data_IF_307244193266
#
_entry.id   IF_307244193266
#
_cell.length_a   1.000
_cell.length_b   1.000
_cell.length_c   1.000
_cell.angle_alpha   90.00
_cell.angle_beta   90.00
_cell.angle_gamma   90.00
#
_symmetry.space_group_name_H-M   'P 1'
#
loop_
_entity.id
_entity.type
_entity.pdbx_description
1 polymer ?
#
# COMPACT_ATOMS: atom_id res chain seq x y z
N UNK A 1 -16.15 22.24 13.11
CA UNK A 1 -16.22 21.16 12.96
C UNK A 1 -15.28 20.30 13.64
N UNK A 2 -14.73 19.73 14.73
CA UNK A 2 -13.78 18.80 14.99
C UNK A 2 -13.38 17.65 14.20
N UNK A 3 -12.21 17.35 13.39
CA UNK A 3 -11.97 16.01 13.16
C UNK A 3 -12.04 15.38 13.90
N UNK A 4 -12.87 13.81 14.36
CA UNK A 4 -13.01 12.78 14.51
C UNK A 4 -11.61 11.99 14.39
N UNK A 5 -10.82 12.60 14.95
CA UNK A 5 -9.20 11.54 15.14
C UNK A 5 -9.98 10.58 16.02
N UNK A 6 -10.18 9.35 14.86
CA UNK A 6 -9.93 8.20 15.75
C UNK A 6 -9.45 7.90 17.41
N UNK A 7 -10.30 7.69 18.14
CA UNK A 7 -9.82 7.65 19.78
C UNK A 7 -8.55 6.83 19.51
N UNK A 8 -7.62 6.94 19.68
CA UNK A 8 -6.75 5.38 19.84
C UNK A 8 -6.80 4.31 20.77
N UNK A 9 -8.06 5.00 21.91
CA UNK A 9 -7.90 4.50 22.49
C UNK A 9 -9.31 2.92 22.47
N UNK A 10 -10.01 3.26 21.52
CA UNK A 10 -11.32 2.48 20.86
C UNK A 10 -10.71 0.86 20.86
N UNK A 11 -8.85 0.91 20.10
CA UNK A 11 -8.78 -0.51 19.60
C UNK A 11 -7.80 -1.28 21.15
N UNK A 12 -8.26 -0.20 22.10
CA UNK A 12 -7.09 -0.93 23.39
C UNK A 12 -7.67 -1.92 24.46
N UNK A 13 -9.16 -2.03 24.51
CA UNK A 13 -9.43 -2.46 25.33
C UNK A 13 -9.59 -4.37 25.11
N UNK A 14 -8.78 -4.96 26.10
CA UNK A 14 -9.22 -6.35 26.05
C UNK A 14 -8.68 -7.43 25.34
N UNK A 15 -7.25 -7.85 24.77
CA UNK A 15 -7.32 -8.93 24.38
C UNK A 15 -6.12 -10.09 24.92
N UNK A 16 -5.98 -10.74 25.69
CA UNK A 16 -5.28 -11.36 26.82
C UNK A 16 -3.33 -11.26 25.77
N UNK A 17 -2.89 -10.89 26.84
CA UNK A 17 -0.89 -11.48 26.19
C UNK A 17 -0.60 -9.91 25.40
N UNK A 18 -0.03 -9.50 25.79
CA UNK A 18 1.41 -8.16 26.16
C UNK A 18 1.70 -7.76 24.25
N UNK A 19 0.86 -8.38 23.59
CA UNK A 19 0.81 -7.84 22.01
C UNK A 19 -0.42 -6.68 21.33
N UNK A 20 -0.24 -5.53 21.78
CA UNK A 20 -1.03 -4.28 21.82
C UNK A 20 -1.20 -4.15 19.93
N UNK A 21 -2.29 -4.06 19.96
CA UNK A 21 -2.77 -3.93 18.26
C UNK A 21 -1.87 -2.55 17.80
N UNK A 22 -1.01 -2.58 17.19
CA UNK A 22 -0.13 -1.85 16.44
C UNK A 22 -0.93 -0.47 15.65
N UNK A 23 -0.72 0.73 15.52
CA UNK A 23 -1.56 1.70 14.76
C UNK A 23 -0.30 1.86 13.28
N UNK A 24 -0.92 1.42 12.38
CA UNK A 24 0.23 0.89 11.22
C UNK A 24 -0.80 2.18 9.98
N UNK A 25 -1.73 2.81 10.35
CA UNK A 25 -1.93 4.10 9.58
C UNK A 25 -0.86 5.05 8.81
N UNK A 26 0.26 5.63 9.80
CA UNK A 26 1.00 6.33 9.01
C UNK A 26 2.08 5.39 7.90
N UNK A 27 2.28 3.78 8.00
CA UNK A 27 3.19 3.22 7.45
C UNK A 27 2.27 3.09 5.83
N UNK A 28 0.76 3.05 6.06
CA UNK A 28 -0.07 3.01 5.06
C UNK A 28 -0.11 4.20 4.41
N UNK A 29 0.03 5.36 4.69
CA UNK A 29 0.38 6.67 3.96
C UNK A 29 1.75 6.56 3.30
N UNK A 30 2.83 6.51 4.04
CA UNK A 30 4.21 6.49 3.34
C UNK A 30 3.94 5.33 1.79
N UNK A 31 3.11 4.93 2.09
CA UNK A 31 3.12 3.65 0.45
C UNK A 31 2.34 4.70 -0.59
N UNK A 32 1.06 5.02 0.07
CA UNK A 32 0.23 5.95 -0.69
C UNK A 32 1.24 7.39 -1.20
N UNK A 33 1.47 8.01 -0.29
CA UNK A 33 2.10 9.12 -1.06
C UNK A 33 3.55 8.44 -2.14
N UNK A 34 4.60 7.47 -1.64
CA UNK A 34 5.37 7.07 -2.75
C UNK A 34 4.61 6.83 -3.53
N UNK A 35 3.62 6.06 -3.99
CA UNK A 35 2.80 5.98 -5.50
C UNK A 35 2.20 7.25 -5.95
N UNK A 36 1.57 8.01 -5.34
CA UNK A 36 1.99 9.31 -5.93
C UNK A 36 2.77 10.08 -6.26
N UNK A 37 3.88 9.93 -5.53
CA UNK A 37 5.24 10.53 -6.24
C UNK A 37 5.37 9.74 -7.54
N UNK A 38 5.32 8.32 -7.67
CA UNK A 38 5.28 7.70 -9.20
C UNK A 38 4.44 7.81 -9.77
N UNK A 39 2.97 8.58 -9.77
CA UNK A 39 2.30 9.12 -10.87
C UNK A 39 2.81 10.34 -11.22
N UNK A 40 2.77 11.23 -10.36
CA UNK A 40 3.75 12.51 -10.55
C UNK A 40 4.84 12.66 -11.61
N UNK A 41 5.73 11.98 -11.26
CA UNK A 41 6.83 11.52 -12.22
C UNK A 41 6.81 11.16 -13.94
N UNK A 42 5.87 9.88 -13.53
CA UNK A 42 5.24 9.30 -14.76
C UNK A 42 4.65 10.26 -15.80
N UNK A 43 3.55 11.14 -15.04
CA UNK A 43 3.14 12.37 -15.76
C UNK A 43 3.99 13.07 -16.37
N UNK A 44 4.81 13.16 -15.67
CA UNK A 44 5.96 14.45 -16.28
C UNK A 44 6.93 13.96 -17.26
N UNK A 45 7.33 12.48 -17.23
CA UNK A 45 7.91 11.72 -18.41
C UNK A 45 7.00 11.51 -19.79
N UNK A 46 5.49 11.28 -19.42
CA UNK A 46 4.35 11.35 -20.61
C UNK A 46 4.32 12.91 -21.27
N UNK A 47 4.14 13.99 -20.30
CA UNK A 47 4.06 15.30 -20.99
C UNK A 47 5.39 15.36 -21.50
N UNK A 48 6.88 15.24 -21.30
CA UNK A 48 7.91 15.39 -21.66
C UNK A 48 8.02 14.97 -23.40
N UNK A 49 7.23 13.73 -23.18
CA UNK A 49 7.15 12.62 -24.34
C UNK A 49 6.32 13.26 -25.81
N UNK A 50 4.67 13.64 -24.98
CA UNK A 50 3.81 14.54 -25.54
C UNK A 50 4.89 15.56 -26.46
N UNK A 51 5.56 16.73 -25.62
CA UNK A 51 6.25 17.61 -25.89
C UNK A 51 6.91 17.38 -27.15
N UNK A 52 7.51 16.43 -26.95
CA UNK A 52 8.83 15.61 -28.05
C UNK A 52 7.89 15.34 -29.56
N UNK A 53 6.55 14.68 -29.58
CA UNK A 53 6.15 14.29 -30.77
C UNK A 53 5.30 15.06 -31.17
N UNK A 54 4.84 17.06 -30.75
CA UNK A 54 4.30 17.81 -31.12
C UNK A 54 5.01 18.64 -31.95
N UNK A 55 6.52 18.75 -31.80
CA UNK A 55 8.06 18.76 -32.54
C UNK A 55 8.10 20.27 -31.16
N UNK A 56 7.55 20.51 -30.27
CA UNK A 56 7.99 21.62 -29.27
C UNK A 56 9.32 21.46 -28.32
N UNK A 57 9.71 20.05 -28.11
CA UNK A 57 11.23 19.80 -27.75
C UNK A 57 11.64 18.84 -28.97
N UNK A 58 12.78 18.97 -29.65
CA UNK A 58 13.55 18.47 -30.59
C UNK A 58 14.98 17.70 -30.80
N UNK A 59 15.34 18.49 -29.25
CA UNK A 59 16.70 17.81 -29.05
C UNK A 59 16.76 15.49 -28.48
N UNK A 60 17.11 15.68 -29.07
CA UNK A 60 16.84 14.39 -28.53
C UNK A 60 17.11 14.08 -27.81
N UNK A 61 19.50 14.60 -27.09
CA UNK A 61 20.11 14.41 -26.05
C UNK A 61 19.30 14.73 -24.97
N UNK A 62 18.57 15.98 -24.60
CA UNK A 62 17.60 16.50 -23.85
C UNK A 62 16.67 15.34 -23.45
N UNK A 63 16.34 14.35 -24.51
CA UNK A 63 14.65 13.87 -23.15
C UNK A 63 15.75 12.41 -23.23
N UNK A 64 16.91 11.85 -23.89
CA UNK A 64 17.46 10.63 -23.38
C UNK A 64 18.23 11.40 -21.85
N UNK A 65 18.51 12.40 -21.64
CA UNK A 65 19.56 12.67 -20.08
C UNK A 65 18.48 12.63 -19.40
N UNK A 66 16.89 13.14 -19.76
CA UNK A 66 15.94 13.62 -18.56
C UNK A 66 15.40 12.09 -17.81
N UNK A 67 14.88 11.31 -18.97
CA UNK A 67 14.39 10.36 -18.99
C UNK A 67 15.46 9.24 -18.05
N UNK A 68 16.55 9.12 -18.11
CA UNK A 68 17.89 8.94 -17.85
C UNK A 68 17.75 8.90 -16.06
N UNK A 69 17.59 10.28 -15.41
CA UNK A 69 16.82 11.03 -14.43
C UNK A 69 15.73 10.66 -13.73
N UNK A 70 14.90 10.97 -14.31
CA UNK A 70 13.34 10.59 -14.31
C UNK A 70 12.96 9.20 -13.84
N UNK A 71 13.78 7.99 -14.65
CA UNK A 71 13.26 6.60 -14.79
C UNK A 71 14.23 6.17 -13.26
N UNK A 72 15.68 6.98 -12.97
CA UNK A 72 16.40 5.95 -11.72
C UNK A 72 15.53 6.94 -10.55
N UNK A 73 14.97 8.06 -10.55
CA UNK A 73 14.10 8.20 -9.58
C UNK A 73 13.18 7.85 -9.19
N UNK A 74 12.00 7.56 -10.45
CA UNK A 74 11.02 6.70 -10.46
C UNK A 74 11.62 4.95 -9.85
N UNK A 75 12.61 4.44 -10.25
CA UNK A 75 12.89 3.04 -9.59
C UNK A 75 13.14 3.40 -8.11
N UNK A 76 13.70 4.45 -7.39
CA UNK A 76 14.02 4.73 -6.09
C UNK A 76 12.72 4.68 -5.24
N UNK A 77 11.76 5.73 -5.86
CA UNK A 77 10.81 5.68 -5.25
C UNK A 77 9.71 4.43 -5.41
N UNK A 78 9.95 3.99 -6.45
CA UNK A 78 8.78 2.41 -6.64
C UNK A 78 9.44 1.29 -5.42
N UNK A 79 10.44 1.40 -5.41
CA UNK A 79 11.10 0.42 -4.44
C UNK A 79 11.00 0.74 -2.57
N UNK A 80 10.94 1.88 -2.69
CA UNK A 80 11.30 2.57 -1.22
C UNK A 80 9.54 2.09 -0.77
N UNK A 81 8.72 2.66 -1.61
CA UNK A 81 7.28 2.58 -1.62
C UNK A 81 6.58 1.27 -1.66
N UNK A 82 7.69 0.06 -2.27
CA UNK A 82 7.56 -1.32 -2.42
C UNK A 82 7.63 -1.88 -0.48
N UNK A 83 9.10 -1.64 -0.54
CA UNK A 83 9.40 -1.88 0.87
C UNK A 83 8.43 -1.44 1.96
N UNK A 84 8.01 -0.08 1.90
CA UNK A 84 7.20 0.18 3.17
C UNK A 84 5.58 -0.25 3.13
N UNK A 85 5.38 -0.62 1.70
CA UNK A 85 3.96 -1.31 1.60
C UNK A 85 3.80 -2.92 2.28
N UNK A 86 5.47 -3.81 2.02
CA UNK A 86 5.26 -4.85 2.65
C UNK A 86 5.42 -4.86 3.61
N UNK A 87 6.55 -3.35 4.67
CA UNK A 87 6.41 -3.68 6.15
C UNK A 87 4.85 -3.23 6.70
N UNK A 88 3.45 -2.79 5.92
CA UNK A 88 2.72 -2.27 6.63
C UNK A 88 1.69 -3.54 6.36
N UNK A 89 1.56 -4.50 5.05
CA UNK A 89 0.85 -5.39 4.60
C UNK A 89 0.84 -6.62 5.83
N UNK A 90 2.74 -6.55 6.28
CA UNK A 90 2.97 -7.80 6.77
C UNK A 90 2.25 -7.32 8.57
N UNK A 91 2.59 -6.21 8.28
CA UNK A 91 1.80 -5.76 9.68
C UNK A 91 0.22 -5.84 10.31
N UNK A 92 -0.31 -5.53 9.02
CA UNK A 92 -1.77 -5.30 8.89
C UNK A 92 -2.47 -6.91 9.08
N UNK A 93 -1.27 -7.89 8.48
CA UNK A 93 -1.95 -9.60 8.55
C UNK A 93 -1.38 -9.72 10.12
N UNK A 94 -0.84 -9.12 10.69
CA UNK A 94 -0.13 -10.08 12.18
C UNK A 94 -1.38 -9.10 13.25
N UNK A 95 -2.08 -7.84 12.88
CA UNK A 95 -3.18 -7.26 13.55
C UNK A 95 -4.58 -7.65 13.52
N UNK A 96 -4.77 -8.51 12.58
CA UNK A 96 -5.87 -9.41 12.19
C UNK A 96 -5.77 -10.78 13.13
N UNK A 97 -4.50 -11.46 13.33
CA UNK A 97 -4.29 -12.33 13.76
C UNK A 97 -4.08 -12.13 15.85
N UNK A 98 -3.66 -10.96 16.01
CA UNK A 98 -4.09 -10.43 17.55
C UNK A 98 -5.10 -10.25 17.72
N UNK A 99 -6.34 -9.98 16.68
CA UNK A 99 -7.76 -9.34 17.18
C UNK A 99 -8.56 -11.19 17.49
N UNK A 100 -7.22 -12.26 17.60
CA UNK A 100 -8.24 -13.70 17.06
C UNK A 100 -8.78 -14.10 15.75
N UNK A 101 -8.45 -13.62 15.09
CA UNK A 101 -9.22 -14.51 13.62
C UNK A 101 -8.20 -15.24 13.25
N UNK A 102 -8.74 -16.53 12.61
CA UNK A 102 -7.59 -17.48 12.09
C UNK A 102 -7.73 -17.23 10.71
N UNK A 103 -6.32 -17.06 10.30
CA UNK A 103 -5.51 -16.98 9.12
C UNK A 103 -4.91 -18.20 8.39
N UNK A 104 -5.00 -18.44 7.32
CA UNK A 104 -4.82 -19.35 5.89
C UNK A 104 -3.36 -19.24 6.32
N UNK A 105 -2.58 -18.43 6.22
CA UNK A 105 -0.90 -18.39 6.39
C UNK A 105 -0.75 -17.62 7.01
N UNK A 106 0.81 -17.60 7.37
CA UNK A 106 1.85 -17.24 8.60
C UNK A 106 2.39 -16.22 7.82
N UNK A 107 2.38 -15.20 8.98
CA UNK A 107 3.42 -13.68 8.51
C UNK A 107 4.35 -13.48 7.58
N UNK A 108 5.08 -14.93 7.50
CA UNK A 108 6.17 -15.04 6.66
C UNK A 108 5.91 -15.06 5.07
N UNK A 109 4.59 -15.74 4.75
CA UNK A 109 4.10 -15.66 3.50
C UNK A 109 3.34 -14.28 3.23
N UNK A 110 3.34 -12.97 3.85
CA UNK A 110 2.82 -11.84 3.39
C UNK A 110 4.10 -10.98 2.71
N UNK A 111 5.28 -11.40 3.05
CA UNK A 111 6.53 -11.16 2.39
C UNK A 111 6.79 -12.24 1.47
N UNK A 112 7.19 -13.02 1.56
CA UNK A 112 7.34 -14.07 0.84
C UNK A 112 6.77 -14.75 -0.46
N UNK A 113 5.67 -14.61 -0.35
CA UNK A 113 4.38 -14.46 -1.49
C UNK A 113 4.82 -13.72 -2.35
N UNK A 114 5.39 -12.47 -2.22
CA UNK A 114 6.24 -11.53 -3.65
C UNK A 114 7.32 -11.75 -4.09
N UNK A 115 7.99 -12.74 -3.67
CA UNK A 115 9.65 -13.09 -4.06
C UNK A 115 9.27 -14.56 -4.73
N UNK A 116 8.03 -15.42 -4.38
CA UNK A 116 8.05 -16.68 -5.92
C UNK A 116 6.91 -15.90 -6.60
N UNK A 117 7.38 -15.92 -7.89
CA UNK A 117 6.87 -15.83 -9.11
C UNK A 117 5.40 -16.36 -9.16
N UNK A 118 4.92 -17.32 -9.11
CA UNK A 118 3.88 -17.93 -9.17
C UNK A 118 2.92 -18.04 -7.87
N UNK A 119 3.63 -17.66 -6.84
CA UNK A 119 2.76 -17.23 -5.50
C UNK A 119 2.40 -15.44 -5.64
N UNK A 120 3.10 -14.64 -6.34
CA UNK A 120 3.44 -13.60 -6.35
C UNK A 120 1.60 -13.00 -6.08
N UNK A 121 1.26 -13.75 -7.29
CA UNK A 121 -0.14 -13.41 -7.63
C UNK A 121 -1.24 -14.01 -7.06
N UNK A 122 -1.25 -15.00 -6.74
CA UNK A 122 -1.78 -15.91 -5.57
C UNK A 122 -2.07 -15.63 -3.68
N UNK A 123 -1.35 -15.20 -3.21
CA UNK A 123 -0.39 -15.13 -2.30
C UNK A 123 -0.89 -14.19 -1.63
N UNK A 124 -0.60 -13.03 -1.97
CA UNK A 124 -0.67 -11.53 -1.97
C UNK A 124 -1.99 -11.45 -1.75
N UNK A 125 -2.85 -11.98 -2.91
CA UNK A 125 -4.22 -11.45 -2.84
C UNK A 125 -5.08 -12.16 -2.09
N UNK A 126 -5.01 -13.50 -1.81
CA UNK A 126 -5.25 -14.23 -0.58
C UNK A 126 -5.37 -13.10 0.82
N UNK A 127 -4.26 -12.98 0.95
CA UNK A 127 -3.70 -12.30 2.07
C UNK A 127 -4.63 -10.78 2.41
N UNK A 128 -4.53 -10.14 0.79
CA UNK A 128 -5.35 -8.87 1.29
C UNK A 128 -7.04 -8.85 1.35
N UNK A 129 -7.30 -10.05 0.72
CA UNK A 129 -8.45 -10.25 1.06
C UNK A 129 -9.01 -10.57 2.26
N UNK A 130 -8.28 -11.23 3.38
CA UNK A 130 -8.05 -11.81 4.45
C UNK A 130 -8.34 -10.19 5.11
N UNK A 131 -7.58 -9.62 5.29
CA UNK A 131 -7.21 -8.13 5.72
C UNK A 131 -8.14 -7.92 5.80
N UNK A 132 -8.88 -7.78 4.21
CA UNK A 132 -10.05 -6.38 4.02
C UNK A 132 -10.80 -6.60 4.83
N UNK A 133 -11.25 -8.37 4.42
CA UNK A 133 -12.56 -8.76 4.90
C UNK A 133 -12.72 -8.74 6.56
N UNK A 134 -11.89 -9.00 7.57
CA UNK A 134 -11.92 -9.04 9.44
C UNK A 134 -11.81 -7.73 9.59
N UNK A 135 -11.04 -6.90 8.74
CA UNK A 135 -11.03 -5.50 9.37
C UNK A 135 -12.49 -5.00 8.76
N UNK A 136 -13.17 -5.61 8.28
CA UNK A 136 -14.42 -4.95 8.09
C UNK A 136 -15.35 -5.41 9.31
N UNK A 137 -15.16 -7.02 9.57
CA UNK A 137 -16.01 -7.75 10.13
C UNK A 137 -15.57 -6.45 11.94
N UNK A 138 -14.19 -6.60 11.81
CA UNK A 138 -14.25 -5.62 13.14
C UNK A 138 -14.66 -4.60 12.93
N UNK A 139 -15.03 -3.31 12.24
CA UNK A 139 -15.05 -2.05 12.38
C UNK A 139 -16.59 -2.27 12.42
N UNK A 140 -17.39 -3.23 11.74
CA UNK A 140 -18.96 -3.56 12.09
C UNK A 140 -19.31 -3.47 13.36
N UNK A 141 -18.54 -4.54 14.11
CA UNK A 141 -18.49 -5.38 15.65
C UNK A 141 -18.66 -4.27 15.99
N UNK A 142 -17.77 -3.28 16.37
CA UNK A 142 -17.46 -2.07 16.69
C UNK A 142 -18.29 -0.61 16.59
N UNK A 143 -19.48 -1.11 15.70
CA UNK A 143 -20.30 0.41 15.66
C UNK A 143 -19.54 1.27 14.60
N UNK A 144 -18.30 1.06 13.92
CA UNK A 144 -17.89 1.99 13.26
C UNK A 144 -18.64 2.00 11.88
N UNK A 145 -19.41 3.07 11.63
CA UNK A 145 -19.72 3.41 10.07
C UNK A 145 -18.74 3.88 9.36
N UNK A 146 -17.83 2.95 8.45
CA UNK A 146 -17.35 3.57 7.55
C UNK A 146 -16.49 4.18 6.89
N UNK A 147 -15.09 4.50 7.34
CA UNK A 147 -14.21 4.48 6.42
C UNK A 147 -13.16 3.21 5.46
N UNK A 148 -13.37 2.39 5.89
CA UNK A 148 -13.02 0.89 5.31
C UNK A 148 -13.32 0.99 3.93
N UNK A 149 -12.67 2.17 3.22
CA UNK A 149 -12.58 2.66 1.55
C UNK A 149 -12.66 1.42 0.49
N UNK A 150 -14.21 1.42 0.06
CA UNK A 150 -14.28 0.41 -1.43
C UNK A 150 -12.86 0.43 -1.99
N UNK A 151 -11.94 1.02 -1.78
CA UNK A 151 -10.48 1.36 -2.72
C UNK A 151 -10.03 0.03 -2.27
N UNK A 152 -9.91 -0.86 -1.14
CA UNK A 152 -8.66 -1.40 -1.02
C UNK A 152 -8.54 -3.04 -2.04
N UNK A 153 -10.03 -3.28 -3.02
CA UNK A 153 -9.89 -4.02 -3.68
C UNK A 153 -9.06 -3.35 -5.22
N UNK A 154 -9.66 -2.16 -5.12
CA UNK A 154 -9.21 -1.35 -6.80
C UNK A 154 -7.59 -1.08 -6.67
N UNK A 155 -7.10 -1.01 -5.11
CA UNK A 155 -5.36 -0.34 -4.90
C UNK A 155 -4.67 -1.93 -4.93
N UNK A 156 -5.27 -3.58 -5.00
CA UNK A 156 -4.26 -4.80 -5.32
C UNK A 156 -3.73 -4.47 -6.83
N UNK A 157 -4.59 -3.81 -7.49
CA UNK A 157 -4.27 -3.60 -9.08
C UNK A 157 -3.23 -2.36 -9.45
N UNK A 158 -3.06 -1.86 -8.43
CA UNK A 158 -1.81 -0.95 -8.29
C UNK A 158 -0.48 -1.05 -8.06
N UNK A 159 -0.49 -2.57 -6.96
CA UNK A 159 0.88 -3.46 -7.06
C UNK A 159 1.13 -4.68 -8.07
N UNK A 160 0.25 -4.81 -8.53
CA UNK A 160 0.22 -6.17 -9.88
C UNK A 160 0.93 -5.67 -11.01
#
# INVERSE_FOLDING_TARGET
MENQILDDNAFQEDVKGEETMRNNIDRANYAIYAQGAVFVLTAIILLTHVLFLIGVIQDIEIILFTDGILGMLVGIVMLTGFVLFLMWFRRAYKNIQIIGYETKHTDGWAVGGFFVPILAIYYPYNIMTEIWQKMKLTAEGNGIKHYLTGGLHGWWWFFG
#
